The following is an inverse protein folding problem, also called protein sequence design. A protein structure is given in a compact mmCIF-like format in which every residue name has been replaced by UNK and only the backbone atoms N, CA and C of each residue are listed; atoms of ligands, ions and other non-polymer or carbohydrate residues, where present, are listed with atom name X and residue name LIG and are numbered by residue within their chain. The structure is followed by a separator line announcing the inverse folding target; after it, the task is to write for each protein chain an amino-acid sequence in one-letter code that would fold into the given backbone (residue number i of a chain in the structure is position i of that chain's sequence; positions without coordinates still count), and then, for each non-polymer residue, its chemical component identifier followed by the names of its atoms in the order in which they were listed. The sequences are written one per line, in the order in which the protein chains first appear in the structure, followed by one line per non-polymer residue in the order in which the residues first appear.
data_IF_304206366270
#
_entry.id   IF_304206366270
#
_cell.length_a   1.000
_cell.length_b   1.000
_cell.length_c   1.000
_cell.angle_alpha   90.00
_cell.angle_beta   90.00
_cell.angle_gamma   90.00
#
_symmetry.space_group_name_H-M   'P 1'
#
loop_
_entity.id
_entity.type
_entity.pdbx_description
1 polymer ?
#
# COMPACT_ATOMS: atom_id res chain seq x y z
N UNK A 1 7.96 10.47 -3.04
CA UNK A 1 7.14 9.41 -2.57
C UNK A 1 8.59 8.27 -2.92
N UNK A 2 8.63 7.18 -1.94
CA UNK A 2 8.50 5.93 -1.97
C UNK A 2 10.27 5.56 -2.32
N UNK A 3 10.93 6.16 -3.56
CA UNK A 3 12.21 5.90 -4.24
C UNK A 3 12.04 4.90 -5.01
N UNK A 4 10.80 4.72 -5.33
CA UNK A 4 10.50 3.71 -6.76
C UNK A 4 9.90 5.15 -7.95
N UNK A 5 10.49 4.39 -9.21
CA UNK A 5 10.18 5.47 -10.29
C UNK A 5 8.55 5.25 -10.82
N UNK A 6 8.07 6.02 -11.39
CA UNK A 6 7.00 5.31 -11.58
C UNK A 6 6.97 4.00 -12.57
N UNK A 7 7.98 3.91 -13.66
CA UNK A 7 7.94 2.67 -14.46
C UNK A 7 8.03 1.26 -13.30
N UNK A 8 8.41 1.44 -12.44
CA UNK A 8 8.62 0.39 -11.18
C UNK A 8 7.14 0.25 -10.67
N UNK A 9 6.34 1.36 -10.36
CA UNK A 9 5.08 1.17 -9.81
C UNK A 9 4.14 0.71 -11.23
N UNK A 10 3.82 1.53 -11.96
CA UNK A 10 2.99 1.23 -12.95
C UNK A 10 2.56 -0.46 -13.49
N UNK A 11 4.14 -1.21 -13.46
CA UNK A 11 3.88 -2.74 -13.70
C UNK A 11 3.61 -3.21 -12.66
N UNK A 12 3.25 -2.89 -11.52
CA UNK A 12 3.00 -3.93 -10.04
C UNK A 12 1.78 -4.01 -9.52
N UNK A 13 1.05 -4.55 -9.09
CA UNK A 13 0.04 -4.64 -8.04
C UNK A 13 -0.71 -3.24 -7.65
N UNK A 14 -1.76 -3.07 -7.87
CA UNK A 14 -2.36 -2.04 -7.00
C UNK A 14 -2.54 -2.48 -5.27
N UNK A 15 -2.36 -3.47 -4.77
CA UNK A 15 -2.17 -3.70 -3.69
C UNK A 15 -1.08 -3.09 -2.62
N UNK A 16 -0.09 -2.85 -3.82
CA UNK A 16 0.95 -2.17 -3.42
C UNK A 16 1.99 -3.17 -2.48
N UNK A 17 1.99 -4.35 -2.39
CA UNK A 17 2.46 -4.92 -1.94
C UNK A 17 3.91 -5.13 -1.74
N UNK A 18 4.73 -4.10 -2.68
CA UNK A 18 6.05 -4.27 -2.96
C UNK A 18 7.02 -3.11 -1.88
N UNK A 19 6.03 -2.51 -1.33
CA UNK A 19 5.58 -1.07 0.01
C UNK A 19 5.40 -1.89 1.16
N UNK A 20 5.35 -2.75 1.56
CA UNK A 20 5.05 -3.98 2.70
C UNK A 20 6.51 -3.93 3.19
N UNK A 21 6.39 -4.24 4.63
CA UNK A 21 7.77 -4.47 5.96
C UNK A 21 7.36 -4.94 6.99
N UNK A 22 8.09 -5.83 7.88
CA UNK A 22 7.95 -6.49 8.71
C UNK A 22 7.05 -5.39 9.44
N UNK A 23 6.43 -4.27 9.47
CA UNK A 23 5.80 -4.18 10.93
C UNK A 23 4.60 -3.72 9.87
N UNK A 24 4.41 -4.08 8.59
CA UNK A 24 2.84 -3.86 7.69
C UNK A 24 2.07 -4.95 8.41
N UNK A 25 0.73 -4.27 9.07
CA UNK A 25 -0.46 -5.40 9.68
C UNK A 25 -0.48 -6.26 8.36
N UNK A 26 -1.08 -7.60 8.73
CA UNK A 26 -1.31 -8.55 7.51
C UNK A 26 -2.79 -8.50 7.31
N UNK A 27 -3.64 -8.37 8.70
CA UNK A 27 -4.96 -7.95 8.61
C UNK A 27 -5.46 -6.65 7.13
N UNK A 28 -4.69 -5.54 7.84
CA UNK A 28 -5.23 -4.56 6.93
C UNK A 28 -4.69 -5.09 5.37
N UNK A 29 -4.04 -5.43 5.18
CA UNK A 29 -3.63 -6.09 3.43
C UNK A 29 -4.93 -6.94 3.28
N UNK A 30 -5.36 -7.82 3.97
CA UNK A 30 -6.12 -8.67 3.31
C UNK A 30 -7.78 -7.95 3.45
N UNK A 31 -7.47 -6.78 4.43
CA UNK A 31 -8.88 -5.75 4.26
C UNK A 31 -9.00 -5.01 3.24
N UNK A 32 -7.83 -4.57 2.73
CA UNK A 32 -7.50 -3.59 1.48
C UNK A 32 -7.91 -4.72 0.11
N UNK A 33 -7.32 -5.99 0.03
CA UNK A 33 -7.58 -7.02 -0.60
C UNK A 33 -8.66 -7.31 -1.37
N UNK A 34 -9.52 -7.42 0.05
CA UNK A 34 -10.77 -7.75 -0.12
C UNK A 34 -11.82 -6.41 -0.50
N UNK A 35 -11.69 -5.21 0.08
CA UNK A 35 -12.24 -4.02 -0.60
C UNK A 35 -11.79 -4.30 -2.03
N UNK A 36 -10.97 -4.21 -2.64
CA UNK A 36 -10.01 -4.06 -3.78
C UNK A 36 -11.56 -5.11 -4.68
N UNK A 37 -11.38 -6.58 -4.08
CA UNK A 37 -12.41 -7.52 -4.80
C UNK A 37 -13.87 -7.09 -5.16
N UNK A 38 -14.17 -6.58 -4.06
CA UNK A 38 -15.97 -6.17 -3.58
C UNK A 38 -15.73 -4.98 -4.37
N UNK A 39 -14.88 -3.87 -4.64
CA UNK A 39 -15.04 -2.70 -5.43
C UNK A 39 -16.04 -1.61 -3.99
N UNK A 40 -15.83 -1.96 -3.00
CA UNK A 40 -15.92 -1.58 -1.91
C UNK A 40 -14.85 -0.33 -1.35
N UNK A 41 -15.14 1.13 -1.58
CA UNK A 41 -15.29 2.14 -0.56
C UNK A 41 -14.40 1.99 1.26
N UNK A 42 -13.06 1.79 1.02
CA UNK A 42 -12.55 1.59 2.50
C UNK A 42 -11.55 2.28 2.86
N UNK A 43 -11.39 3.10 4.39
CA UNK A 43 -10.27 3.62 4.38
C UNK A 43 -9.67 2.74 5.68
N UNK A 44 -8.31 2.99 5.17
CA UNK A 44 -7.23 2.28 6.19
C UNK A 44 -6.18 3.01 6.20
N UNK A 45 -5.17 2.81 7.28
CA UNK A 45 -3.92 3.39 7.92
C UNK A 45 -3.27 2.22 7.50
N UNK A 46 -2.07 2.34 6.73
CA UNK A 46 -1.36 1.34 6.67
C UNK A 46 0.26 2.01 6.17
N UNK A 47 1.43 1.64 7.05
CA UNK A 47 2.87 1.56 7.16
C UNK A 47 3.45 0.80 5.85
N UNK A 48 4.22 1.56 4.89
CA UNK A 48 4.90 1.24 4.11
C UNK A 48 6.27 2.03 4.33
N UNK A 49 7.03 0.97 3.63
CA UNK A 49 8.92 1.10 3.46
C UNK A 49 9.26 1.94 2.15
N UNK A 50 9.91 2.72 2.20
CA UNK A 50 10.75 2.92 1.10
C UNK A 50 11.43 1.83 0.75
N UNK A 51 11.93 1.88 -0.75
CA UNK A 51 13.15 1.11 -1.52
C UNK A 51 14.53 1.18 -0.31
N UNK A 52 14.79 1.83 0.46
CA UNK A 52 16.01 1.85 0.97
C UNK A 52 16.15 1.54 2.03
N UNK A 53 14.71 1.60 2.36
CA UNK A 53 14.31 0.53 4.08
C UNK A 53 14.58 1.73 4.84
N UNK A 54 14.67 2.94 4.86
CA UNK A 54 15.54 3.99 6.26
C UNK A 54 14.11 4.64 6.64
N UNK A 55 13.59 4.53 6.36
CA UNK A 55 12.05 5.83 6.15
C UNK A 55 10.60 4.69 6.14
N UNK A 56 9.70 4.86 6.98
CA UNK A 56 8.25 4.37 7.05
C UNK A 56 7.75 5.15 6.57
N UNK A 57 6.90 5.68 5.76
CA UNK A 57 5.83 6.33 5.08
C UNK A 57 4.23 6.00 5.55
N UNK A 58 3.57 6.77 6.53
CA UNK A 58 2.29 6.44 6.97
C UNK A 58 1.51 6.85 5.66
N UNK A 59 0.59 5.79 5.10
CA UNK A 59 -0.30 6.46 4.10
C UNK A 59 -1.21 6.04 4.24
N UNK A 60 -2.11 7.22 4.15
CA UNK A 60 -3.70 6.99 4.64
C UNK A 60 -4.49 6.69 2.91
N UNK A 61 -5.04 5.60 2.43
CA UNK A 61 -5.44 5.12 1.22
C UNK A 61 -6.91 5.64 1.62
N UNK A 62 -7.32 6.54 1.05
CA UNK A 62 -8.52 7.18 0.80
C UNK A 62 -8.99 7.07 -0.65
N UNK A 63 -9.82 6.41 -1.49
CA UNK A 63 -9.98 6.47 -2.92
C UNK A 63 -10.77 7.36 -2.80
N UNK A 64 -11.01 8.97 -2.77
CA UNK A 64 -12.07 9.92 -2.87
C UNK A 64 -12.72 9.54 -4.20
N UNK A 65 -14.19 9.26 -4.53
CA UNK A 65 -14.94 9.76 -5.75
C UNK A 65 -14.55 10.52 -6.28
#
# INVERSE_FOLDING_TARGET
MTGFTRAEVMQRSACTDFLQGQMTSVGVMESIKEALRKGEEKHFEILYYRKDGIQVQKSTVSNQT
#
